data_IF_662683385910
#
_entry.id   IF_662683385910
#
_cell.length_a   1.000
_cell.length_b   1.000
_cell.length_c   1.000
_cell.angle_alpha   90.00
_cell.angle_beta   90.00
_cell.angle_gamma   90.00
#
_symmetry.space_group_name_H-M   'P 1'
#
loop_
_entity.id
_entity.type
_entity.pdbx_description
1 polymer ?
#
# COMPACT_ATOMS: atom_id res chain seq x y z
N UNK A 1 10.87 -2.78 14.79
CA UNK A 1 10.10 -2.99 13.07
C UNK A 1 8.99 -4.88 13.56
N UNK A 2 7.90 -4.32 13.13
CA UNK A 2 6.69 -5.22 12.85
C UNK A 2 6.60 -5.71 11.55
N UNK A 3 6.95 -7.10 11.43
CA UNK A 3 6.44 -7.65 9.93
C UNK A 3 5.37 -8.79 10.07
N UNK A 4 4.93 -8.17 8.83
CA UNK A 4 3.58 -8.94 8.70
C UNK A 4 3.54 -9.47 7.34
N UNK A 5 3.40 -10.84 7.24
CA UNK A 5 3.73 -11.67 6.12
C UNK A 5 2.08 -11.60 5.75
N UNK A 6 1.71 -11.65 4.52
CA UNK A 6 0.37 -11.74 3.69
C UNK A 6 0.61 -12.69 2.40
N UNK A 7 0.02 -13.01 1.76
CA UNK A 7 -0.46 -13.51 0.41
C UNK A 7 -0.70 -12.41 -0.54
N UNK A 8 -0.33 -12.45 -2.19
CA UNK A 8 -0.54 -11.39 -2.84
C UNK A 8 -1.93 -10.70 -2.54
N UNK A 9 -2.76 -12.10 -2.45
CA UNK A 9 -4.51 -11.71 -3.10
C UNK A 9 -4.44 -10.69 -1.87
N UNK A 10 -3.88 -11.47 -0.44
CA UNK A 10 -4.27 -10.57 0.90
C UNK A 10 -4.12 -8.93 0.79
N UNK A 11 -2.51 -8.94 0.30
CA UNK A 11 -1.95 -7.83 -0.07
C UNK A 11 -3.10 -6.74 -1.07
N UNK A 12 -3.02 -7.10 -2.24
CA UNK A 12 -4.25 -6.19 -3.20
C UNK A 12 -5.58 -5.84 -2.02
N UNK A 13 -6.01 -6.93 -1.19
CA UNK A 13 -7.27 -6.56 -0.61
C UNK A 13 -7.12 -5.35 0.53
N UNK A 14 -5.77 -5.40 1.64
CA UNK A 14 -4.98 -4.53 1.87
C UNK A 14 -4.86 -3.16 1.60
N UNK A 15 -4.26 -2.85 0.50
CA UNK A 15 -3.89 -2.06 -0.55
C UNK A 15 -5.49 -1.26 -1.01
N UNK A 16 -6.14 -2.28 -1.22
CA UNK A 16 -7.71 -1.24 -1.80
C UNK A 16 -8.29 -0.70 -0.55
N UNK A 17 -8.13 -1.29 0.72
CA UNK A 17 -9.15 -0.69 1.95
C UNK A 17 -8.12 0.26 2.03
N UNK A 18 -7.20 0.21 2.25
CA UNK A 18 -6.52 1.71 2.31
C UNK A 18 -6.16 2.69 1.12
N UNK A 19 -6.08 2.34 0.05
CA UNK A 19 -6.64 2.95 -1.08
C UNK A 19 -8.45 4.15 -0.83
N UNK A 20 -8.75 3.08 -0.11
CA UNK A 20 -10.48 4.01 0.12
C UNK A 20 -10.15 5.17 1.29
N UNK A 21 -9.57 4.33 2.28
CA UNK A 21 -9.65 5.65 3.84
C UNK A 21 -8.81 6.72 3.68
N UNK A 22 -7.33 7.15 2.15
CA UNK A 22 -7.57 8.38 1.95
C UNK A 22 -8.10 9.07 1.10
N UNK A 23 -9.16 9.20 0.39
CA UNK A 23 -10.06 9.54 -0.27
C UNK A 23 -10.59 10.67 0.20
N UNK A 24 -11.13 10.68 1.18
CA UNK A 24 -11.56 11.52 1.97
C UNK A 24 -10.84 12.63 2.38
N UNK A 25 -8.85 12.61 2.01
CA UNK A 25 -8.10 13.76 2.50
C UNK A 25 -7.49 14.41 1.74
N UNK A 26 -7.68 15.39 1.72
CA UNK A 26 -6.39 15.93 0.72
C UNK A 26 -5.29 16.07 0.29
N UNK A 27 -4.76 16.46 -0.92
CA UNK A 27 -3.19 15.91 -1.04
C UNK A 27 -2.18 17.07 -0.78
N UNK A 28 -2.65 18.05 -0.26
CA UNK A 28 -2.14 19.71 0.42
C UNK A 28 -1.46 18.87 1.37
N UNK A 29 0.08 18.95 1.32
CA UNK A 29 0.77 19.05 3.05
C UNK A 29 0.35 19.35 4.41
N UNK A 30 0.14 20.30 4.02
CA UNK A 30 -0.43 21.54 5.40
C UNK A 30 -1.48 21.04 5.82
N UNK A 31 -2.49 20.15 5.36
CA UNK A 31 -3.94 20.38 5.55
C UNK A 31 -4.18 18.80 5.47
N UNK A 32 -3.44 17.79 5.22
CA UNK A 32 -3.41 16.04 5.62
C UNK A 32 -2.99 16.05 6.50
N UNK A 33 -3.14 14.71 7.61
CA UNK A 33 -2.86 14.53 8.60
C UNK A 33 -1.65 13.50 8.57
N UNK A 34 -0.71 13.34 8.82
CA UNK A 34 0.79 12.16 8.92
C UNK A 34 -0.08 11.60 8.66
N UNK A 35 -0.81 10.63 9.57
CA UNK A 35 -1.35 9.28 9.29
C UNK A 35 -1.72 8.73 8.06
N UNK A 36 -2.07 9.81 7.28
CA UNK A 36 -2.69 9.80 5.76
C UNK A 36 -1.86 9.29 4.46
N UNK A 37 -0.60 10.31 4.81
CA UNK A 37 0.63 10.28 4.48
C UNK A 37 1.70 9.01 4.83
N UNK A 38 1.60 8.09 5.93
CA UNK A 38 2.21 7.22 6.17
C UNK A 38 1.31 6.08 5.66
N UNK A 39 0.07 5.69 5.35
CA UNK A 39 -0.97 5.20 4.75
C UNK A 39 -0.45 4.87 3.14
N UNK A 40 -0.27 6.23 2.45
CA UNK A 40 0.17 6.45 0.81
C UNK A 40 1.51 5.47 0.88
N UNK A 41 2.51 5.97 1.48
CA UNK A 41 3.77 4.92 1.37
C UNK A 41 3.44 3.55 2.28
N UNK A 42 2.56 3.11 3.10
CA UNK A 42 2.41 1.95 2.82
C UNK A 42 1.56 0.92 1.67
N UNK A 43 1.03 2.13 0.69
CA UNK A 43 0.51 1.32 -0.33
C UNK A 43 1.43 1.41 -1.55
N UNK A 44 2.67 2.25 -1.47
CA UNK A 44 3.49 2.38 -2.18
C UNK A 44 4.10 1.25 -2.31
N UNK A 45 4.58 1.13 -0.91
CA UNK A 45 5.09 -0.01 -0.46
C UNK A 45 4.88 -1.38 -0.83
N UNK A 46 3.65 -1.82 -0.39
CA UNK A 46 2.80 -2.88 -1.05
C UNK A 46 2.45 -3.58 -2.74
N UNK A 47 2.29 -1.81 -3.20
CA UNK A 47 2.47 -1.85 -4.76
C UNK A 47 3.79 -2.34 -5.10
N UNK A 48 4.66 -1.58 -4.50
CA UNK A 48 5.78 -2.30 -5.47
C UNK A 48 6.09 -3.89 -4.64
N UNK A 49 5.87 -4.40 -4.06
CA UNK A 49 6.05 -6.11 -3.38
C UNK A 49 5.04 -6.98 -4.28
N UNK A 50 4.14 -6.33 -4.71
CA UNK A 50 3.34 -7.39 -5.29
C UNK A 50 3.97 -6.75 -6.85
N UNK A 51 4.36 -6.11 -7.38
CA UNK A 51 4.28 -5.71 -8.48
C UNK A 51 5.89 -6.77 -8.91
N UNK A 52 6.91 -7.11 -7.93
CA UNK A 52 8.33 -7.99 -7.62
C UNK A 52 7.36 -9.57 -7.19
N UNK A 53 6.51 -9.84 -6.50
CA UNK A 53 6.54 -11.34 -6.92
C UNK A 53 5.61 -11.35 -7.91
N UNK A 54 5.14 -11.04 -8.64
CA UNK A 54 4.68 -10.97 -10.15
C UNK A 54 5.54 -10.99 -11.45
N UNK A 55 6.45 -9.90 -11.11
CA UNK A 55 7.76 -10.41 -11.49
C UNK A 55 8.35 -11.59 -11.48
N UNK A 56 8.43 -12.08 -10.60
CA UNK A 56 9.29 -13.25 -9.97
C UNK A 56 8.67 -14.96 -10.95
N UNK A 57 6.74 -14.44 -10.37
CA UNK A 57 6.26 -15.94 -11.32
C UNK A 57 6.15 -15.85 -12.47
N UNK A 58 6.31 -14.80 -13.35
CA UNK A 58 6.78 -14.26 -15.06
C UNK A 58 8.25 -14.89 -15.02
N UNK A 59 9.04 -14.94 -14.23
CA UNK A 59 10.34 -15.43 -15.35
C UNK A 59 10.60 -17.19 -14.94
N UNK A 60 9.82 -17.57 -14.17
CA UNK A 60 9.91 -19.17 -14.37
C UNK A 60 8.95 -19.89 -15.27
#
# INVERSE_FOLDING_TARGET
>A
MITINMDVRSAASVRQALFDEQKRYTYDPKCVPPRIVEIRNVINDIDEQIENELKEESND
#
